data_IF_308373178338
#
_entry.id   IF_308373178338
#
_cell.length_a   1.000
_cell.length_b   1.000
_cell.length_c   1.000
_cell.angle_alpha   90.00
_cell.angle_beta   90.00
_cell.angle_gamma   90.00
#
_symmetry.space_group_name_H-M   'P 1'
#
loop_
_entity.id
_entity.type
_entity.pdbx_description
1 polymer ?
#
# COMPACT_ATOMS: atom_id res chain seq x y z
N UNK A 1 -35.46 15.33 -3.42
CA UNK A 1 -34.87 14.69 -2.33
C UNK A 1 -34.71 14.91 -0.90
N UNK A 2 -35.09 14.35 -0.09
CA UNK A 2 -34.61 14.62 1.32
C UNK A 2 -33.00 14.38 1.04
N UNK A 3 -32.13 14.94 1.48
CA UNK A 3 -30.63 14.85 1.83
C UNK A 3 -30.35 13.80 3.05
N UNK A 4 -31.69 13.15 3.93
CA UNK A 4 -31.66 12.69 4.60
C UNK A 4 -31.90 11.12 4.56
N UNK A 5 -32.70 10.39 3.54
CA UNK A 5 -33.12 9.64 3.28
C UNK A 5 -32.58 8.36 3.13
N UNK A 6 -32.86 7.00 2.89
CA UNK A 6 -31.94 6.18 2.64
C UNK A 6 -31.57 5.61 1.11
N UNK A 7 -31.93 6.79 0.42
CA UNK A 7 -31.68 6.45 -1.47
C UNK A 7 -32.66 5.29 -1.53
N UNK A 8 -31.70 4.81 -3.15
CA UNK A 8 -32.21 3.85 -3.50
C UNK A 8 -31.26 2.27 -3.55
N UNK A 9 -29.87 2.42 -3.16
CA UNK A 9 -29.09 1.53 -2.99
C UNK A 9 -29.40 1.11 -1.53
N UNK A 10 -28.66 0.03 -1.45
CA UNK A 10 -29.06 -1.25 -0.35
C UNK A 10 -28.21 -0.44 1.42
N UNK A 11 -27.22 0.57 0.95
CA UNK A 11 -26.52 1.10 1.43
C UNK A 11 -26.05 2.47 1.05
N UNK A 12 -25.73 3.14 2.04
CA UNK A 12 -24.74 4.42 1.75
C UNK A 12 -23.71 4.54 1.34
N UNK A 13 -23.12 5.10 0.49
CA UNK A 13 -21.48 5.50 0.24
C UNK A 13 -21.04 6.15 1.63
N UNK A 14 -19.59 5.36 2.01
CA UNK A 14 -19.93 5.30 3.08
C UNK A 14 -17.92 4.74 3.60
N UNK A 15 -16.98 5.28 4.11
CA UNK A 15 -15.70 5.03 4.13
C UNK A 15 -15.75 4.30 5.55
N UNK A 16 -17.13 4.05 6.13
CA UNK A 16 -16.75 3.49 7.56
C UNK A 16 -17.88 2.06 7.00
N UNK A 17 -17.27 0.88 7.47
CA UNK A 17 -17.08 -0.39 7.40
C UNK A 17 -18.67 -0.83 7.96
N UNK A 18 -18.85 -0.15 9.36
CA UNK A 18 -20.51 0.13 9.81
C UNK A 18 -21.48 0.19 9.36
N UNK A 19 -21.08 1.23 8.48
CA UNK A 19 -22.02 1.74 7.65
C UNK A 19 -22.66 1.64 6.30
N UNK A 20 -21.38 0.78 5.61
CA UNK A 20 -21.46 -0.04 4.33
C UNK A 20 -20.39 -1.17 4.38
N UNK A 21 -21.30 -2.38 4.43
CA UNK A 21 -20.86 -3.50 4.89
C UNK A 21 -20.45 -4.38 3.58
N UNK A 22 -20.32 -3.57 2.42
CA UNK A 22 -20.35 -4.44 0.99
C UNK A 22 -18.73 -4.75 0.70
N UNK A 23 -18.46 -5.88 0.50
CA UNK A 23 -16.97 -6.37 -0.20
C UNK A 23 -17.32 -7.10 -1.51
N UNK A 24 -16.03 -6.96 -1.67
CA UNK A 24 -15.75 -8.00 -3.30
C UNK A 24 -16.45 -9.79 -2.81
N UNK A 25 -16.37 -9.95 -2.23
CA UNK A 25 -16.85 -11.58 -1.46
C UNK A 25 -18.85 -11.86 -1.47
N UNK A 26 -19.38 -10.46 -1.49
CA UNK A 26 -20.77 -9.84 -1.56
C UNK A 26 -20.75 -10.60 -3.17
N UNK A 27 -20.05 -10.26 -4.24
CA UNK A 27 -20.15 -11.03 -5.89
C UNK A 27 -21.05 -12.24 -6.25
N UNK A 28 -21.83 -12.18 -6.92
CA UNK A 28 -22.40 -13.57 -6.99
C UNK A 28 -23.43 -14.00 -6.10
N UNK A 29 -23.28 -13.53 -4.33
CA UNK A 29 -24.32 -13.63 -3.87
C UNK A 29 -25.50 -12.94 -3.49
N UNK A 30 -26.44 -13.67 -3.43
CA UNK A 30 -28.07 -13.21 -3.07
C UNK A 30 -28.09 -12.29 -2.09
N UNK A 31 -28.57 -11.54 -1.38
CA UNK A 31 -29.67 -10.76 -2.22
C UNK A 31 -29.09 -9.80 -3.21
N UNK A 32 -27.79 -9.53 -3.01
CA UNK A 32 -26.71 -8.25 -3.21
C UNK A 32 -26.54 -8.87 -4.57
N UNK A 33 -25.10 -9.47 -4.81
CA UNK A 33 -24.74 -9.63 -5.87
C UNK A 33 -24.48 -10.19 -7.19
N UNK A 34 -26.12 -10.49 -7.05
CA UNK A 34 -26.88 -11.40 -8.47
C UNK A 34 -27.28 -10.18 -9.35
N UNK A 35 -27.65 -9.01 -9.19
CA UNK A 35 -27.92 -8.66 -10.40
C UNK A 35 -26.83 -6.71 -10.57
N UNK A 36 -27.01 -6.01 -11.78
CA UNK A 36 -26.32 -5.59 -11.84
C UNK A 36 -26.37 -3.90 -11.31
N UNK A 37 -27.36 -3.77 -10.63
CA UNK A 37 -27.46 -2.29 -9.39
C UNK A 37 -26.83 -2.52 -8.18
N UNK A 38 -26.94 -3.67 -7.95
CA UNK A 38 -25.93 -4.49 -6.79
C UNK A 38 -24.81 -4.77 -6.75
N UNK A 39 -24.26 -5.03 -7.28
CA UNK A 39 -23.02 -5.38 -7.87
C UNK A 39 -22.27 -3.63 -8.40
N UNK A 40 -23.34 -3.32 -8.96
CA UNK A 40 -22.64 -1.47 -8.79
C UNK A 40 -22.35 -0.77 -7.61
N UNK A 41 -23.45 -1.20 -6.94
CA UNK A 41 -22.89 -0.86 -5.61
C UNK A 41 -21.73 -1.36 -4.70
N UNK A 42 -21.53 -2.35 -4.86
CA UNK A 42 -20.01 -2.66 -4.45
C UNK A 42 -18.66 -2.03 -5.16
N UNK A 43 -19.21 -1.67 -6.36
CA UNK A 43 -18.02 -1.14 -7.60
C UNK A 43 -18.18 0.48 -6.96
N UNK A 44 -19.08 0.86 -6.60
CA UNK A 44 -19.28 2.40 -6.62
C UNK A 44 -18.57 2.70 -4.71
N UNK A 45 -18.74 1.75 -4.04
CA UNK A 45 -18.11 1.56 -3.01
C UNK A 45 -16.56 1.25 -2.77
N UNK A 46 -16.45 0.76 -3.58
CA UNK A 46 -14.76 0.93 -3.92
C UNK A 46 -14.13 1.88 -4.43
N UNK A 47 -14.78 2.83 -5.31
CA UNK A 47 -14.40 3.62 -6.38
C UNK A 47 -14.74 4.66 -5.09
N UNK A 48 -15.68 5.02 -3.85
CA UNK A 48 -15.49 6.01 -3.15
C UNK A 48 -14.48 6.12 -1.96
N UNK A 49 -14.51 4.69 -1.35
CA UNK A 49 -13.06 4.55 -1.22
C UNK A 49 -11.43 4.96 -1.72
N UNK A 50 -11.61 4.67 -2.51
CA UNK A 50 -10.61 5.54 -3.79
C UNK A 50 -10.44 6.92 -3.69
N UNK A 51 -11.49 7.89 -3.96
CA UNK A 51 -11.92 9.33 -4.05
C UNK A 51 -11.17 9.50 -2.79
N UNK A 52 -11.63 8.90 -1.43
CA UNK A 52 -11.26 9.58 -0.84
C UNK A 52 -9.86 9.62 0.14
N UNK A 53 -9.19 8.45 -0.32
CA UNK A 53 -8.02 8.14 -0.46
C UNK A 53 -7.06 9.21 -0.77
N UNK A 54 -7.37 9.27 -2.23
CA UNK A 54 -6.88 10.19 -2.64
C UNK A 54 -7.10 12.01 -2.56
N UNK A 55 -8.15 12.40 -1.86
CA UNK A 55 -8.45 13.10 -1.31
C UNK A 55 -7.96 13.09 -0.16
N UNK A 56 -7.90 12.39 0.54
CA UNK A 56 -6.52 12.82 1.97
C UNK A 56 -5.14 12.68 1.58
N UNK A 57 -4.47 12.14 0.32
CA UNK A 57 -3.15 12.39 -0.13
C UNK A 57 -3.34 14.02 -0.71
N UNK A 58 -4.15 14.58 -1.58
CA UNK A 58 -3.80 15.74 -1.78
C UNK A 58 -4.24 16.65 -0.80
N UNK A 59 -5.21 16.38 0.29
CA UNK A 59 -5.22 17.53 1.03
C UNK A 59 -6.40 17.99 1.05
N UNK A 60 -7.29 18.00 -0.38
CA UNK A 60 -8.40 18.84 -1.03
C UNK A 60 -9.27 18.42 -2.11
N UNK A 61 -10.44 19.31 -1.73
CA UNK A 61 -11.24 19.02 -2.74
C UNK A 61 -11.70 19.88 -3.90
N UNK A 62 -12.00 19.77 -4.94
CA UNK A 62 -12.00 21.10 -5.89
C UNK A 62 -13.61 21.13 -5.72
N UNK A 63 -13.98 22.15 -5.62
CA UNK A 63 -16.07 22.60 -5.64
C UNK A 63 -16.31 23.03 -7.11
N UNK A 64 -15.34 22.95 -8.00
CA UNK A 64 -15.81 23.38 -9.58
C UNK A 64 -15.20 21.64 -10.25
N UNK A 65 -16.66 21.03 -10.43
CA UNK A 65 -15.85 19.82 -11.41
C UNK A 65 -15.03 19.77 -12.43
N UNK A 66 -15.90 20.89 -13.72
CA UNK A 66 -15.54 21.41 -14.62
C UNK A 66 -14.25 21.79 -14.89
N UNK A 67 -13.58 22.08 -13.90
CA UNK A 67 -12.20 22.23 -14.09
C UNK A 67 -11.37 21.00 -13.89
N UNK A 68 -10.80 20.73 -15.25
CA UNK A 68 -10.03 19.51 -15.77
C UNK A 68 -9.03 19.96 -14.87
N UNK A 69 -8.39 21.08 -14.84
CA UNK A 69 -6.82 21.29 -14.67
C UNK A 69 -6.15 21.12 -13.20
N UNK A 70 -7.90 20.90 -12.52
CA UNK A 70 -7.43 21.29 -10.73
C UNK A 70 -6.68 19.34 -10.48
N UNK A 71 -6.07 19.66 -9.37
CA UNK A 71 -4.75 18.63 -9.05
C UNK A 71 -5.87 18.34 -7.64
N UNK A 72 -6.77 18.80 -7.57
CA UNK A 72 -7.76 18.10 -5.69
C UNK A 72 -7.90 17.00 -6.09
N UNK A 73 -7.79 16.12 -5.16
CA UNK A 73 -8.10 14.63 -5.02
C UNK A 73 -9.32 13.88 -5.93
N UNK A 74 -10.81 14.86 -5.82
CA UNK A 74 -11.99 14.46 -6.42
C UNK A 74 -11.75 14.73 -8.22
N UNK A 75 -10.80 15.40 -8.48
CA UNK A 75 -10.73 15.80 -9.71
C UNK A 75 -9.85 14.59 -10.25
N UNK A 76 -8.56 14.39 -9.64
CA UNK A 76 -7.51 13.21 -9.61
C UNK A 76 -8.25 11.78 -9.93
N UNK A 77 -9.34 11.57 -8.68
CA UNK A 77 -10.18 10.42 -8.96
C UNK A 77 -11.10 10.28 -9.89
N UNK A 78 -11.44 11.30 -10.37
CA UNK A 78 -12.29 10.85 -11.81
C UNK A 78 -12.00 10.56 -12.67
N UNK A 79 -10.68 11.59 -13.08
CA UNK A 79 -10.05 11.59 -14.22
C UNK A 79 -9.39 10.19 -14.39
N UNK A 80 -8.69 9.80 -13.30
CA UNK A 80 -8.39 7.91 -12.78
C UNK A 80 -9.06 6.92 -13.44
N UNK A 81 -10.47 7.27 -13.41
CA UNK A 81 -11.56 6.24 -13.59
C UNK A 81 -11.92 6.56 -14.98
N UNK A 82 -11.98 8.02 -15.54
CA UNK A 82 -12.16 8.07 -17.12
C UNK A 82 -10.97 7.32 -17.92
N UNK A 83 -10.11 7.19 -17.31
CA UNK A 83 -8.44 7.13 -18.14
C UNK A 83 -8.54 5.70 -18.10
N UNK A 84 -8.34 5.02 -16.66
CA UNK A 84 -8.97 3.60 -16.33
C UNK A 84 -10.26 2.75 -17.43
N UNK A 85 -10.83 3.57 -17.78
CA UNK A 85 -12.44 3.06 -18.64
C UNK A 85 -11.42 2.81 -20.23
N UNK A 86 -11.00 3.74 -21.04
CA UNK A 86 -9.94 3.71 -21.65
C UNK A 86 -9.26 2.41 -22.20
N UNK A 87 -8.66 2.16 -21.02
CA UNK A 87 -7.30 1.19 -20.68
C UNK A 87 -7.78 -0.10 -20.76
N UNK A 88 -9.16 -0.27 -19.75
CA UNK A 88 -9.21 -1.94 -19.96
C UNK A 88 -9.60 -2.34 -20.59
N UNK A 89 -9.83 -4.03 -20.95
CA UNK A 89 -10.17 -4.74 -22.04
C UNK A 89 -11.78 -4.86 -22.21
N UNK A 90 -11.96 -5.28 -23.37
CA UNK A 90 -13.17 -5.43 -23.98
C UNK A 90 -13.77 -6.66 -22.85
N UNK A 91 -15.11 -6.43 -22.62
CA UNK A 91 -15.98 -7.04 -21.19
C UNK A 91 -15.09 -7.26 -19.72
N UNK A 92 -14.76 -6.37 -19.31
CA UNK A 92 -13.98 -6.08 -17.92
C UNK A 92 -14.46 -6.84 -17.10
N UNK A 93 -13.65 -7.53 -15.96
CA UNK A 93 -14.14 -7.29 -14.60
C UNK A 93 -13.88 -6.23 -13.95
N UNK A 94 -14.26 -6.69 -12.61
CA UNK A 94 -13.71 -5.62 -11.47
C UNK A 94 -12.67 -5.49 -11.10
N UNK A 95 -11.34 -6.75 -11.54
CA UNK A 95 -9.86 -6.91 -11.46
C UNK A 95 -8.89 -6.16 -12.83
N UNK A 96 -10.13 -6.39 -13.39
CA UNK A 96 -9.36 -5.38 -14.84
C UNK A 96 -9.68 -4.02 -15.05
N UNK A 97 -10.63 -3.85 -14.76
CA UNK A 97 -10.74 -1.99 -14.43
C UNK A 97 -10.11 -1.67 -13.31
N UNK A 98 -9.77 -2.30 -12.34
CA UNK A 98 -8.93 -1.76 -11.13
C UNK A 98 -7.38 -1.91 -11.53
N UNK A 99 -7.14 -2.89 -12.10
CA UNK A 99 -5.82 -3.07 -12.88
C UNK A 99 -5.67 -1.48 -14.19
N UNK A 100 -6.56 -1.52 -14.67
CA UNK A 100 -6.72 -0.39 -15.90
C UNK A 100 -6.39 1.32 -14.77
N UNK A 101 -7.44 1.12 -14.38
CA UNK A 101 -7.17 2.33 -13.36
C UNK A 101 -5.98 2.74 -12.63
N UNK A 102 -4.97 1.71 -12.18
CA UNK A 102 -3.37 1.62 -11.79
C UNK A 102 -2.32 2.21 -12.73
N UNK A 103 -3.12 1.53 -14.09
CA UNK A 103 -2.11 1.58 -15.12
C UNK A 103 -2.24 3.28 -15.82
N UNK A 104 -3.68 3.98 -15.18
CA UNK A 104 -3.77 5.17 -15.97
C UNK A 104 -3.33 6.13 -14.69
N UNK A 105 -2.93 5.69 -13.35
CA UNK A 105 -1.59 6.47 -12.52
C UNK A 105 -0.49 6.27 -12.57
N UNK A 106 0.02 5.41 -13.41
CA UNK A 106 1.33 5.27 -14.13
C UNK A 106 1.59 5.52 -14.92
N UNK A 107 0.62 6.27 -16.51
CA UNK A 107 0.80 7.12 -16.87
C UNK A 107 0.95 8.54 -16.72
N UNK A 108 -0.07 9.06 -16.16
CA UNK A 108 -0.58 10.24 -16.01
C UNK A 108 0.08 11.04 -14.66
N UNK A 109 0.04 10.31 -13.79
CA UNK A 109 0.62 10.57 -12.26
C UNK A 109 2.17 10.08 -11.65
N UNK A 110 2.53 9.12 -12.60
CA UNK A 110 4.11 8.33 -12.53
C UNK A 110 3.59 7.80 -11.30
N UNK A 111 2.27 7.12 -10.62
CA UNK A 111 2.30 6.13 -9.93
C UNK A 111 1.65 6.65 -8.77
N UNK A 112 1.66 7.79 -8.41
CA UNK A 112 1.53 8.62 -6.95
C UNK A 112 0.53 8.51 -6.27
N UNK A 113 -0.53 7.56 -7.09
CA UNK A 113 -2.03 7.61 -5.96
C UNK A 113 -2.24 5.97 -6.32
N UNK A 114 -0.96 4.97 -6.79
CA UNK A 114 -1.50 3.45 -6.82
C UNK A 114 -1.89 3.01 -5.31
N UNK A 115 -1.10 3.41 -4.15
CA UNK A 115 -1.39 2.76 -2.90
C UNK A 115 -2.90 3.19 -2.41
N UNK A 116 -3.30 4.77 -2.48
CA UNK A 116 -4.62 4.55 -2.14
C UNK A 116 -5.94 3.74 -3.28
N UNK A 117 -5.33 3.68 -4.24
CA UNK A 117 -6.03 3.17 -5.87
C UNK A 117 -6.42 1.50 -5.24
N UNK A 118 -5.45 0.95 -5.08
CA UNK A 118 -4.86 -0.70 -4.16
C UNK A 118 -5.58 -0.81 -2.78
N UNK A 119 -5.81 0.10 -2.23
CA UNK A 119 -6.20 0.03 -0.63
C UNK A 119 -7.68 -0.24 -0.64
N UNK A 120 -8.34 1.20 -1.86
CA UNK A 120 -9.91 1.33 -1.71
C UNK A 120 -10.49 -0.01 -2.31
N UNK A 121 -9.35 -0.48 -3.49
CA UNK A 121 -10.01 -1.71 -4.25
C UNK A 121 -9.24 -2.87 -3.30
N UNK A 122 -9.07 -2.94 -2.00
CA UNK A 122 -8.95 -3.70 -1.30
C UNK A 122 -9.75 -4.26 -0.50
N UNK A 123 -11.56 -3.94 -0.56
CA UNK A 123 -12.25 -4.30 0.13
C UNK A 123 -13.20 -5.27 -0.59
N UNK A 124 -12.28 -6.72 -0.56
CA UNK A 124 -12.47 -7.83 -0.96
C UNK A 124 -11.90 -8.36 -2.31
N UNK A 125 -11.19 -7.15 -2.77
CA UNK A 125 -10.32 -7.36 -4.15
C UNK A 125 -8.92 -7.66 -4.46
N UNK A 126 -8.25 -7.66 -3.53
CA UNK A 126 -6.88 -7.95 -3.22
C UNK A 126 -6.35 -9.26 -2.66
N UNK A 127 -5.10 -9.66 -3.39
CA UNK A 127 -4.56 -11.05 -2.56
C UNK A 127 -4.52 -10.71 -1.45
N UNK A 128 -4.61 -12.15 -0.86
CA UNK A 128 -4.78 -11.79 0.81
C UNK A 128 -3.34 -11.41 1.17
N UNK A 129 -3.45 -10.36 1.98
CA UNK A 129 -1.71 -9.99 2.80
C UNK A 129 -2.03 -8.64 3.37
N UNK A 130 -3.24 -8.39 3.73
CA UNK A 130 -3.56 -7.12 4.16
C UNK A 130 -4.69 -7.29 5.43
N UNK A 131 -4.47 -8.20 6.33
CA UNK A 131 -6.03 -8.29 6.84
C UNK A 131 -5.02 -7.99 8.47
N UNK A 132 -4.48 -7.07 8.94
CA UNK A 132 -4.83 -6.36 10.54
C UNK A 132 -4.35 -5.52 10.16
N UNK A 133 -5.10 -3.94 10.09
CA UNK A 133 -4.88 -2.72 10.79
C UNK A 133 -6.26 -1.65 10.86
N UNK A 134 -7.27 -2.14 12.04
CA UNK A 134 -8.47 -1.10 12.21
C UNK A 134 -8.17 -0.67 13.05
N UNK A 135 -8.09 0.58 12.73
CA UNK A 135 -8.97 2.18 13.42
C UNK A 135 -7.92 3.50 13.68
N UNK A 136 -7.57 3.49 12.55
CA UNK A 136 -6.77 5.26 12.01
C UNK A 136 -6.34 5.37 10.54
N UNK A 137 -7.33 6.02 9.65
CA UNK A 137 -6.92 6.79 8.54
C UNK A 137 -4.89 7.07 7.92
N UNK A 138 -4.52 5.68 7.58
CA UNK A 138 -3.37 5.98 6.85
C UNK A 138 -3.80 5.08 5.44
N UNK A 139 -4.15 5.67 4.38
CA UNK A 139 -3.75 4.86 3.20
C UNK A 139 -2.67 4.48 2.84
N UNK A 140 -2.09 3.42 2.32
CA UNK A 140 -1.19 2.75 2.09
C UNK A 140 -0.18 4.18 1.77
N UNK A 141 1.57 3.93 2.14
CA UNK A 141 2.01 4.75 1.81
C UNK A 141 2.48 6.44 2.37
N UNK A 142 2.17 6.39 3.35
CA UNK A 142 2.69 7.10 4.59
C UNK A 142 3.84 7.04 4.95
N UNK A 143 4.51 6.67 4.93
CA UNK A 143 6.27 6.86 5.90
C UNK A 143 6.31 8.18 5.41
N UNK A 144 5.74 8.60 6.64
CA UNK A 144 6.74 9.94 7.48
C UNK A 144 7.73 9.08 7.38
N UNK A 145 9.05 8.91 7.02
CA UNK A 145 10.33 8.96 7.36
C UNK A 145 10.53 10.10 8.21
N UNK A 146 9.65 10.40 9.38
CA UNK A 146 10.23 10.55 10.54
C UNK A 146 11.39 9.19 10.31
N UNK A 147 13.07 9.27 10.10
CA UNK A 147 13.91 8.96 9.59
C UNK A 147 14.09 7.81 10.87
N UNK A 148 13.62 6.63 10.75
CA UNK A 148 14.12 5.54 11.20
C UNK A 148 15.09 4.81 10.14
N UNK A 149 16.18 5.73 9.79
CA UNK A 149 17.01 5.08 9.17
C UNK A 149 17.43 4.27 9.91
N UNK A 150 17.74 2.91 9.55
CA UNK A 150 18.64 1.95 10.18
C UNK A 150 20.47 2.85 10.13
N UNK A 151 20.76 3.11 11.20
CA UNK A 151 22.16 3.95 10.87
C UNK A 151 22.73 3.56 11.53
N UNK A 152 23.86 2.33 10.88
CA UNK A 152 25.04 1.85 11.67
C UNK A 152 26.01 3.48 12.14
N UNK A 153 25.95 3.56 13.41
CA UNK A 153 27.00 4.27 14.01
C UNK A 153 28.32 4.46 14.41
N UNK A 154 28.73 3.04 14.31
CA UNK A 154 30.33 2.74 14.38
C UNK A 154 30.21 1.44 13.35
N UNK A 155 31.62 1.13 12.25
CA UNK A 155 31.34 -0.10 11.63
C UNK A 155 32.47 -0.32 12.22
N UNK A 156 32.90 -2.01 12.12
CA UNK A 156 33.47 -2.76 12.85
C UNK A 156 34.96 -1.75 12.55
N UNK A 157 35.68 -1.89 13.14
CA UNK A 157 37.15 -1.27 12.44
C UNK A 157 38.30 -2.70 12.35
N UNK A 158 39.15 -2.74 11.63
CA UNK A 158 39.85 -3.69 10.86
C UNK A 158 41.14 -4.12 12.22
N UNK A 159 41.39 -5.36 12.21
CA UNK A 159 41.53 -6.04 13.54
C UNK A 159 42.20 -7.25 13.00
N UNK A 160 43.87 -6.69 12.85
CA UNK A 160 45.26 -7.48 12.63
C UNK A 160 45.83 -8.83 13.99
N UNK A 161 45.33 -9.84 14.08
CA UNK A 161 46.06 -10.98 14.87
C UNK A 161 46.41 -12.07 14.58
N UNK A 162 47.31 -12.58 15.42
CA UNK A 162 47.63 -13.98 15.04
C UNK A 162 46.40 -15.42 15.16
N UNK A 163 47.21 -16.13 14.24
CA UNK A 163 45.68 -17.55 14.25
C UNK A 163 45.90 -17.98 15.20
N UNK A 164 44.51 -18.62 15.69
CA UNK A 164 44.07 -19.40 16.77
C UNK A 164 43.36 -18.24 18.00
N UNK A 165 43.71 -17.12 17.76
CA UNK A 165 42.82 -15.68 18.70
C UNK A 165 41.74 -15.21 18.50
N UNK A 166 41.10 -15.00 19.70
CA UNK A 166 39.18 -14.89 19.33
C UNK A 166 39.36 -12.64 19.23
N UNK A 167 38.75 -12.89 18.40
CA UNK A 167 39.01 -11.30 17.84
C UNK A 167 37.22 -10.60 17.73
N UNK A 168 36.77 -9.94 18.59
CA UNK A 168 35.59 -8.99 18.98
C UNK A 168 35.06 -8.22 18.49
N UNK A 169 34.34 -8.24 17.54
CA UNK A 169 33.90 -7.03 16.60
C UNK A 169 32.44 -6.73 17.86
N UNK A 170 32.21 -5.51 17.29
CA UNK A 170 30.83 -4.65 17.96
C UNK A 170 30.39 -3.54 17.03
N UNK A 171 29.26 -3.93 16.98
CA UNK A 171 28.64 -3.00 15.84
C UNK A 171 27.88 -2.12 16.68
N UNK A 172 27.26 -0.79 16.63
CA UNK A 172 26.68 -0.04 17.35
C UNK A 172 25.39 0.54 16.00
N UNK A 173 24.23 0.38 16.29
CA UNK A 173 23.10 0.31 15.38
C UNK A 173 22.15 1.41 16.25
N UNK A 174 21.46 2.14 15.75
CA UNK A 174 20.21 3.42 16.41
C UNK A 174 18.77 2.90 15.46
N UNK A 175 18.09 2.17 15.53
CA UNK A 175 16.96 1.64 15.09
C UNK A 175 16.61 0.36 15.23
N UNK A 176 14.91 -0.09 14.96
CA UNK A 176 14.53 -1.57 14.94
C UNK A 176 15.76 -2.24 13.63
N UNK A 177 16.53 -3.43 14.53
CA UNK A 177 17.14 -4.17 13.75
C UNK A 177 16.67 -5.67 13.89
N UNK A 178 15.70 -6.31 13.00
CA UNK A 178 15.01 -7.69 12.90
C UNK A 178 16.17 -8.72 12.75
N UNK A 179 16.56 -8.62 11.67
CA UNK A 179 18.04 -9.91 11.33
C UNK A 179 19.32 -8.68 11.30
N UNK A 180 20.32 -9.67 11.64
CA UNK A 180 21.68 -9.36 10.79
C UNK A 180 22.91 -10.80 10.69
N UNK A 181 23.86 -10.57 9.84
CA UNK A 181 24.28 -11.89 9.58
C UNK A 181 25.87 -11.02 9.08
N UNK A 182 26.56 -11.81 9.86
CA UNK A 182 28.02 -11.77 9.47
C UNK A 182 28.99 -12.09 8.47
N UNK A 183 29.64 -11.56 7.73
CA UNK A 183 30.42 -11.93 6.82
C UNK A 183 31.74 -11.86 6.79
N UNK A 184 32.86 -12.64 6.34
CA UNK A 184 34.19 -12.69 6.21
C UNK A 184 34.77 -13.17 4.98
N UNK A 185 35.80 -12.15 4.17
CA UNK A 185 36.83 -12.14 3.37
C UNK A 185 37.83 -12.41 3.71
N UNK A 186 38.60 -13.30 3.23
CA UNK A 186 39.76 -13.29 2.98
C UNK A 186 40.74 -12.94 1.79
N UNK A 187 40.29 -12.29 1.04
CA UNK A 187 40.70 -12.19 -0.30
C UNK A 187 40.27 -10.56 -0.58
N UNK A 188 40.48 -9.37 0.80
CA UNK A 188 39.83 -8.09 0.64
C UNK A 188 38.98 -7.77 0.19
N UNK A 189 37.98 -8.63 0.23
CA UNK A 189 36.52 -7.72 -0.36
C UNK A 189 36.01 -8.71 -1.43
N UNK A 190 37.19 -9.00 -2.52
CA UNK A 190 36.45 -9.84 -3.55
C UNK A 190 35.49 -10.93 -3.60
N UNK A 191 35.54 -11.67 -2.27
CA UNK A 191 34.51 -12.83 -2.41
C UNK A 191 34.12 -12.71 -0.32
N UNK A 192 32.78 -12.72 -0.03
CA UNK A 192 32.22 -12.65 1.19
C UNK A 192 31.38 -13.73 1.73
N UNK A 193 31.85 -14.77 2.35
CA UNK A 193 31.66 -16.10 2.83
C UNK A 193 30.70 -15.60 4.03
N UNK A 194 29.50 -16.51 4.32
CA UNK A 194 28.82 -15.79 5.82
C UNK A 194 29.56 -16.90 6.71
N UNK A 195 29.84 -16.34 8.03
CA UNK A 195 29.82 -17.14 8.86
C UNK A 195 29.16 -18.23 9.23
N UNK A 196 28.50 -19.14 9.45
CA UNK A 196 28.31 -20.30 9.72
C UNK A 196 29.43 -21.03 11.12
N UNK A 197 28.29 -21.51 11.91
CA UNK A 197 28.45 -21.77 13.42
C UNK A 197 29.43 -22.92 13.05
N UNK A 198 31.07 -22.56 13.23
CA UNK A 198 32.15 -23.21 13.82
C UNK A 198 33.46 -22.23 13.97
N UNK A 199 33.24 -20.94 13.64
CA UNK A 199 34.59 -19.97 13.34
C UNK A 199 34.50 -18.74 14.28
N UNK A 200 33.07 -17.94 14.44
CA UNK A 200 32.73 -16.86 15.16
C UNK A 200 31.27 -17.55 16.14
N UNK A 201 31.38 -16.90 17.41
CA UNK A 201 30.87 -17.62 18.61
C UNK A 201 29.71 -16.04 18.73
N UNK A 202 28.60 -16.06 18.31
CA UNK A 202 27.88 -14.91 18.81
C UNK A 202 27.40 -14.91 19.93
N UNK A 203 27.89 -13.71 21.00
CA UNK A 203 27.07 -13.33 22.16
C UNK A 203 26.86 -12.05 22.61
N UNK A 204 25.60 -11.48 23.42
CA UNK A 204 25.36 -10.20 23.47
C UNK A 204 24.85 -10.27 24.75
N UNK A 205 25.59 -8.94 25.38
CA UNK A 205 24.93 -8.46 26.37
C UNK A 205 24.23 -7.02 25.99
#
# INVERSE_FOLDING_TARGET
MPTTGSGIRNYPYSTDIAVNPLTYANMGVNPIGTESHNIGEIWCAALWEMTWGIIQQTGNINSNLFDASSTAGNSVALKLVIEGMKLQPCVPGFIDARNAIIKADSLIYNGAYKCAIWTALQRGMGTELYRKFQQRYRPCCFFSASSLRFLLSTQPADASTCEGSNVNFSIATTGLVSNYQWQVSTDGGTTLEQCFCSKCSNSYT
#
